data_IF_133492625341
#
_entry.id   IF_133492625341
#
_cell.length_a   1.000
_cell.length_b   1.000
_cell.length_c   1.000
_cell.angle_alpha   90.00
_cell.angle_beta   90.00
_cell.angle_gamma   90.00
#
_symmetry.space_group_name_H-M   'P 1'
#
loop_
_entity.id
_entity.type
_entity.pdbx_description
1 polymer ?
#
# COMPACT_ATOMS: atom_id res chain seq x y z
N UNK A 1 -16.85 -12.80 1.05
CA UNK A 1 -15.91 -13.90 1.86
C UNK A 1 -14.56 -13.84 0.57
N UNK A 2 -14.81 -13.27 -0.90
CA UNK A 2 -13.93 -13.13 -1.95
C UNK A 2 -12.59 -12.06 -1.58
N UNK A 3 -12.85 -10.91 -1.16
CA UNK A 3 -12.03 -9.63 -0.29
C UNK A 3 -11.45 -9.69 0.54
N UNK A 4 -11.74 -10.77 1.77
CA UNK A 4 -10.14 -10.83 2.57
C UNK A 4 -9.06 -11.61 1.66
N UNK A 5 -9.22 -12.31 0.73
CA UNK A 5 -7.97 -12.79 0.31
C UNK A 5 -7.65 -11.95 -1.01
N UNK A 6 -8.58 -11.28 -1.15
CA UNK A 6 -7.99 -10.30 -2.22
C UNK A 6 -7.31 -8.78 -1.89
N UNK A 7 -7.23 -8.97 -0.84
CA UNK A 7 -6.22 -7.53 -0.24
C UNK A 7 -4.72 -8.08 0.61
N UNK A 8 -4.88 -9.68 1.08
CA UNK A 8 -3.68 -10.43 1.40
C UNK A 8 -2.88 -10.65 0.16
N UNK A 9 -3.42 -10.93 -0.99
CA UNK A 9 -2.96 -11.04 -2.30
C UNK A 9 -2.79 -10.53 -3.02
N UNK A 10 -2.77 -8.90 -3.02
CA UNK A 10 -2.55 -7.73 -4.11
C UNK A 10 -1.29 -7.42 -3.30
N UNK A 11 -0.12 -8.32 -4.72
CA UNK A 11 1.24 -7.85 -4.55
C UNK A 11 1.66 -9.25 -4.38
N UNK A 12 1.52 -10.07 -4.03
CA UNK A 12 1.65 -11.51 -3.84
C UNK A 12 2.74 -11.88 -4.75
N UNK A 13 4.06 -12.32 -5.46
CA UNK A 13 4.38 -12.82 -6.84
C UNK A 13 3.72 -14.44 -6.57
N UNK A 14 3.50 -15.01 -5.86
CA UNK A 14 3.30 -16.69 -5.36
C UNK A 14 2.45 -17.08 -5.93
N UNK A 15 0.83 -16.02 -5.93
CA UNK A 15 -0.84 -16.23 -6.64
C UNK A 15 -0.69 -15.90 -7.76
N UNK A 16 -1.55 -16.72 -8.90
CA UNK A 16 -1.51 -16.32 -9.82
C UNK A 16 -2.36 -15.19 -9.99
N UNK A 17 -2.23 -13.87 -10.19
CA UNK A 17 -3.12 -12.60 -10.19
C UNK A 17 -3.89 -12.42 -11.43
N UNK A 18 -3.82 -13.26 -12.46
CA UNK A 18 -3.74 -12.94 -13.77
C UNK A 18 -3.98 -14.35 -14.39
N UNK A 19 -5.48 -14.12 -14.75
CA UNK A 19 -5.58 -15.36 -15.99
C UNK A 19 -5.23 -14.20 -17.09
N UNK A 20 -4.43 -14.90 -18.27
CA UNK A 20 -3.73 -14.52 -19.38
C UNK A 20 -4.87 -14.06 -19.96
N UNK A 21 -6.11 -13.58 -19.50
CA UNK A 21 -6.87 -12.76 -20.39
C UNK A 21 -6.91 -11.60 -20.16
N UNK A 22 -6.72 -11.25 -18.47
CA UNK A 22 -6.46 -9.66 -18.03
C UNK A 22 -5.19 -9.21 -18.81
N UNK A 23 -4.09 -9.76 -18.87
CA UNK A 23 -2.49 -9.36 -19.98
C UNK A 23 -3.54 -9.21 -21.53
N UNK A 24 -4.07 -9.52 -21.93
CA UNK A 24 -3.98 -9.50 -23.73
C UNK A 24 -4.98 -7.65 -22.88
N UNK A 25 -5.56 -7.86 -22.16
CA UNK A 25 -6.61 -6.42 -22.23
C UNK A 25 -5.49 -5.37 -21.46
N UNK A 26 -4.32 -5.46 -20.94
CA UNK A 26 -3.43 -4.56 -21.03
C UNK A 26 -2.50 -4.06 -21.66
N UNK A 27 -2.24 -5.00 -22.52
CA UNK A 27 -1.85 -4.27 -23.96
C UNK A 27 -2.76 -3.56 -25.18
N UNK A 28 -3.97 -4.44 -24.85
CA UNK A 28 -4.96 -3.60 -25.71
C UNK A 28 -4.87 -1.76 -25.34
N UNK A 29 -5.52 -1.94 -23.94
CA UNK A 29 -5.55 -0.54 -22.87
C UNK A 29 -4.55 0.50 -23.97
N UNK A 30 -3.44 -0.53 -23.51
CA UNK A 30 -1.92 0.42 -23.66
C UNK A 30 -1.51 0.69 -24.61
N UNK A 31 -2.28 0.20 -25.82
CA UNK A 31 -2.21 0.39 -27.48
C UNK A 31 -2.86 0.73 -27.57
N UNK A 32 -4.27 0.94 -27.58
CA UNK A 32 -5.10 2.18 -27.49
C UNK A 32 -4.78 3.79 -26.99
N UNK A 33 -4.21 3.44 -25.66
CA UNK A 33 -3.81 4.97 -25.38
C UNK A 33 -3.08 5.51 -26.05
N UNK A 34 -1.80 4.45 -26.70
CA UNK A 34 -0.92 4.92 -27.76
C UNK A 34 -1.09 5.25 -28.82
N UNK A 35 -2.18 4.87 -29.45
CA UNK A 35 -2.77 5.03 -30.61
C UNK A 35 -3.69 6.52 -30.74
N UNK A 36 -4.28 6.54 -29.08
CA UNK A 36 -5.23 7.54 -29.61
C UNK A 36 -4.22 9.22 -29.02
N UNK A 37 -3.18 8.70 -28.30
CA UNK A 37 -2.03 9.96 -28.06
C UNK A 37 -1.30 10.07 -29.33
N UNK A 38 -1.09 9.33 -30.23
CA UNK A 38 -0.83 9.50 -31.45
C UNK A 38 -1.20 10.58 -32.30
N UNK A 39 -2.79 10.29 -32.44
CA UNK A 39 -3.60 11.23 -33.19
C UNK A 39 -3.86 12.46 -32.61
N UNK A 40 -4.12 12.26 -30.86
CA UNK A 40 -4.31 13.82 -30.60
C UNK A 40 -3.23 13.72 -29.47
N UNK A 41 -1.92 14.84 -29.58
CA UNK A 41 -1.30 14.30 -28.43
C UNK A 41 -1.41 15.57 -26.95
N UNK A 42 -2.43 16.10 -27.32
CA UNK A 42 -3.28 16.91 -25.98
C UNK A 42 -4.50 16.00 -25.45
N UNK A 43 -4.80 15.04 -25.60
CA UNK A 43 -6.16 14.69 -25.03
C UNK A 43 -5.90 14.71 -23.52
N UNK A 44 -5.10 14.50 -22.79
CA UNK A 44 -5.23 14.87 -21.51
C UNK A 44 -5.33 16.61 -21.07
N UNK A 45 -5.35 17.68 -22.00
CA UNK A 45 -5.79 18.68 -21.69
C UNK A 45 -7.59 18.63 -21.62
N UNK A 46 -8.41 17.51 -22.16
CA UNK A 46 -9.93 17.43 -21.82
C UNK A 46 -10.05 16.94 -20.73
N UNK A 47 -9.47 16.42 -19.77
CA UNK A 47 -9.48 16.29 -18.71
C UNK A 47 -9.89 17.00 -17.65
N UNK A 48 -9.65 18.34 -17.62
CA UNK A 48 -9.09 19.63 -17.52
C UNK A 48 -10.39 20.71 -17.82
N UNK A 49 -11.25 19.92 -19.05
CA UNK A 49 -12.33 20.78 -19.77
C UNK A 49 -13.35 20.40 -19.16
N UNK A 50 -13.60 19.11 -18.51
CA UNK A 50 -14.74 19.28 -18.13
C UNK A 50 -15.43 19.53 -16.64
N UNK A 51 -13.94 20.43 -15.86
CA UNK A 51 -14.46 20.70 -14.69
C UNK A 51 -15.98 21.35 -14.70
N UNK A 52 -16.94 21.36 -14.19
CA UNK A 52 -18.20 21.49 -13.89
C UNK A 52 -18.18 22.61 -12.82
N UNK A 53 -17.38 22.60 -12.11
CA UNK A 53 -17.19 23.25 -10.60
C UNK A 53 -17.14 24.72 -11.63
N UNK A 54 -15.55 24.62 -12.30
CA UNK A 54 -14.90 26.00 -13.26
C UNK A 54 -16.04 26.65 -13.81
N UNK A 55 -16.96 26.26 -14.96
CA UNK A 55 -17.77 26.18 -15.77
C UNK A 55 -18.95 27.14 -15.13
N UNK A 56 -19.47 26.25 -14.19
CA UNK A 56 -20.70 26.99 -12.85
C UNK A 56 -20.28 28.49 -12.39
N UNK A 57 -18.74 28.24 -12.31
CA UNK A 57 -18.48 29.37 -11.58
C UNK A 57 -18.39 30.55 -12.24
N UNK A 58 -17.89 30.81 -13.79
CA UNK A 58 -17.78 31.23 -14.86
C UNK A 58 -19.08 31.87 -15.12
N UNK A 59 -19.93 31.09 -15.39
CA UNK A 59 -21.67 31.46 -15.23
C UNK A 59 -22.12 31.66 -14.75
N UNK A 60 -22.48 31.70 -13.34
CA UNK A 60 -22.61 32.68 -12.49
C UNK A 60 -22.29 34.20 -11.96
N UNK A 61 -20.49 33.96 -12.46
CA UNK A 61 -20.09 35.39 -12.56
C UNK A 61 -20.89 36.08 -13.86
N UNK A 62 -20.59 35.67 -14.97
CA UNK A 62 -21.63 36.56 -15.90
C UNK A 62 -22.70 36.96 -15.30
N UNK A 63 -23.75 35.86 -14.71
CA UNK A 63 -24.80 37.06 -14.51
C UNK A 63 -24.94 37.72 -13.70
N UNK A 64 -24.08 37.69 -12.60
CA UNK A 64 -23.80 38.64 -11.68
C UNK A 64 -23.17 40.00 -12.08
N UNK A 65 -22.24 40.25 -13.30
CA UNK A 65 -22.25 41.26 -13.77
C UNK A 65 -23.25 41.93 -14.40
N UNK A 66 -23.98 41.58 -14.83
CA UNK A 66 -25.20 41.48 -15.78
C UNK A 66 -26.22 42.36 -15.31
N UNK A 67 -26.21 41.48 -13.92
CA UNK A 67 -26.94 42.03 -12.83
C UNK A 67 -26.61 43.59 -11.71
N UNK A 68 -24.68 43.71 -11.73
CA UNK A 68 -24.50 45.26 -11.96
C UNK A 68 -24.46 46.10 -12.70
N UNK A 69 -24.63 45.53 -13.83
CA UNK A 69 -24.76 46.85 -15.14
C UNK A 69 -26.00 47.28 -14.59
N UNK A 70 -27.09 46.50 -14.52
CA UNK A 70 -28.28 47.02 -13.93
C UNK A 70 -29.00 47.24 -12.93
N UNK A 71 -27.82 47.32 -12.15
CA UNK A 71 -28.23 47.86 -11.06
C UNK A 71 -29.19 46.68 -9.58
N UNK A 72 -29.43 45.78 -10.31
CA UNK A 72 -30.17 44.68 -9.32
C UNK A 72 -29.35 43.96 -8.80
N UNK A 73 -29.85 43.27 -7.33
CA UNK A 73 -29.19 42.62 -6.83
C UNK A 73 -29.58 40.93 -7.32
N UNK A 74 -28.21 40.59 -6.99
CA UNK A 74 -27.86 39.11 -7.46
C UNK A 74 -27.52 37.71 -5.93
N UNK A 75 -28.54 37.14 -6.22
CA UNK A 75 -28.41 36.03 -5.54
C UNK A 75 -27.98 35.09 -6.17
N UNK A 76 -26.35 34.58 -5.65
CA UNK A 76 -25.79 33.57 -5.67
C UNK A 76 -26.48 32.16 -5.47
N UNK A 77 -26.24 31.08 -6.67
CA UNK A 77 -26.79 29.84 -6.07
C UNK A 77 -26.16 28.96 -5.88
N UNK A 78 -24.21 28.89 -6.17
CA UNK A 78 -23.44 27.93 -5.87
C UNK A 78 -22.56 27.96 -4.62
N UNK A 79 -23.31 28.89 -4.07
CA UNK A 79 -22.83 29.17 -2.43
C UNK A 79 -24.03 30.26 -1.71
N UNK A 80 -24.60 29.79 -1.02
CA UNK A 80 -25.17 30.86 0.01
C UNK A 80 -24.63 31.12 0.55
N UNK A 81 -24.56 32.88 1.25
CA UNK A 81 -23.66 33.32 1.60
C UNK A 81 -23.86 32.86 3.53
N UNK A 82 -23.37 32.07 4.30
CA UNK A 82 -23.19 31.87 5.33
C UNK A 82 -22.03 31.96 6.25
N UNK A 83 -21.61 33.21 5.66
CA UNK A 83 -20.52 34.16 6.86
C UNK A 83 -20.59 35.41 6.84
N UNK A 84 -21.37 36.37 7.32
CA UNK A 84 -21.31 37.51 7.82
C UNK A 84 -20.03 38.24 8.32
N UNK A 85 -18.76 38.33 7.49
CA UNK A 85 -17.37 38.72 7.55
C UNK A 85 -17.79 39.93 8.52
N UNK A 86 -18.07 39.88 9.44
CA UNK A 86 -18.06 41.04 10.58
C UNK A 86 -16.61 42.58 10.07
N UNK A 87 -17.02 42.90 9.70
CA UNK A 87 -16.06 43.80 9.23
C UNK A 87 -15.31 44.81 10.21
N UNK A 88 -14.55 44.70 11.61
CA UNK A 88 -14.09 45.51 12.34
C UNK A 88 -12.90 46.32 11.83
N UNK A 89 -12.92 47.77 11.37
CA UNK A 89 -11.44 48.38 10.67
C UNK A 89 -10.77 48.47 11.78
N UNK A 90 -9.73 47.66 11.84
CA UNK A 90 -8.34 47.93 12.17
C UNK A 90 -7.41 49.05 11.59
N UNK A 91 -6.91 49.94 12.50
CA UNK A 91 -6.22 51.39 12.26
C UNK A 91 -5.02 50.94 11.30
N UNK A 92 -5.00 52.12 10.23
CA UNK A 92 -3.98 51.98 9.34
C UNK A 92 -2.50 52.29 9.91
N UNK A 93 -1.51 51.79 9.99
CA UNK A 93 -0.57 52.30 10.32
C UNK A 93 0.32 52.10 8.79
N UNK A 94 1.12 53.75 8.20
CA UNK A 94 1.78 53.86 7.80
C UNK A 94 2.96 53.49 7.80
N UNK A 95 4.03 52.79 6.77
CA UNK A 95 5.37 52.89 6.22
C UNK A 95 5.79 52.06 5.26
N UNK A 96 6.53 52.31 4.57
CA UNK A 96 6.77 51.93 3.56
C UNK A 96 8.08 51.35 3.32
N UNK A 97 8.15 50.16 3.51
CA UNK A 97 9.12 49.28 3.66
C UNK A 97 9.59 48.27 2.10
N UNK A 98 10.55 49.21 1.08
CA UNK A 98 11.23 48.01 0.06
C UNK A 98 11.58 46.79 0.31
N UNK A 99 10.98 45.58 -0.08
CA UNK A 99 11.41 44.02 -0.24
C UNK A 99 12.30 43.55 -1.36
N UNK A 100 13.42 43.68 -1.23
CA UNK A 100 14.58 43.21 -2.24
C UNK A 100 14.39 41.34 -1.75
N UNK A 101 13.92 40.69 -2.76
CA UNK A 101 14.00 39.07 -2.21
C UNK A 101 15.40 38.25 -2.58
N UNK A 102 16.40 37.87 -1.63
CA UNK A 102 17.20 37.37 -1.53
C UNK A 102 17.46 36.09 -1.82
N UNK A 103 18.05 35.24 -2.90
CA UNK A 103 17.84 34.29 -3.18
C UNK A 103 19.21 32.94 -2.15
N UNK A 104 18.84 32.57 -1.33
CA UNK A 104 20.46 31.99 -0.54
C UNK A 104 19.81 30.52 -0.97
N UNK A 105 20.83 30.07 -2.11
CA UNK A 105 20.88 28.32 -2.18
C UNK A 105 22.68 27.96 -1.80
N UNK A 106 22.66 27.11 -1.24
CA UNK A 106 24.24 26.66 -0.94
C UNK A 106 24.42 25.66 -2.02
N UNK A 107 25.30 26.62 -2.59
CA UNK A 107 26.12 25.91 -3.68
C UNK A 107 27.47 24.41 -2.87
N UNK A 108 27.51 23.37 -3.39
CA UNK A 108 28.87 22.73 -3.10
C UNK A 108 28.90 21.39 -4.49
N UNK A 109 29.75 21.62 -5.39
CA UNK A 109 30.45 21.06 -6.36
C UNK A 109 30.70 20.08 -5.65
N UNK A 110 31.06 18.68 -6.60
CA UNK A 110 31.72 18.49 -7.47
C UNK A 110 31.16 17.86 -9.02
N UNK A 111 32.36 18.53 -10.39
CA UNK A 111 31.77 17.76 -11.33
C UNK A 111 32.30 16.70 -11.45
N UNK A 112 31.43 16.21 -12.75
CA UNK A 112 32.14 14.61 -13.84
C UNK A 112 31.87 15.32 -15.21
N UNK A 113 32.83 15.76 -15.80
CA UNK A 113 32.81 16.35 -17.15
C UNK A 113 31.94 15.72 -18.28
N UNK A 114 30.85 15.81 -18.77
CA UNK A 114 30.36 15.50 -19.81
C UNK A 114 30.88 16.15 -21.43
N UNK A 115 31.28 15.73 -22.65
CA UNK A 115 32.18 16.29 -23.55
C UNK A 115 31.37 16.72 -24.86
N UNK A 116 31.52 18.07 -25.00
CA UNK A 116 30.77 19.27 -25.61
C UNK A 116 30.53 18.63 -27.35
N UNK A 117 30.13 17.82 -27.42
CA UNK A 117 29.94 17.29 -28.72
C UNK A 117 29.09 16.33 -29.08
N UNK A 118 27.08 17.21 -28.48
CA UNK A 118 26.39 17.31 -29.73
C UNK A 118 25.19 18.35 -29.40
N UNK A 119 25.73 19.12 -30.47
CA UNK A 119 24.87 20.68 -30.57
C UNK A 119 25.07 21.28 -31.97
N UNK A 120 24.62 20.86 -32.53
CA UNK A 120 24.55 21.14 -34.17
C UNK A 120 24.09 20.09 -35.03
N UNK A 121 22.92 19.50 -35.02
CA UNK A 121 22.21 18.99 -36.00
C UNK A 121 20.42 19.86 -36.00
N UNK A 122 20.10 20.93 -36.17
CA UNK A 122 19.02 21.34 -36.87
C UNK A 122 18.28 20.60 -37.81
N UNK A 123 17.53 19.88 -37.78
CA UNK A 123 16.98 19.41 -38.53
C UNK A 123 15.49 18.98 -37.98
N UNK A 124 14.54 18.96 -38.48
CA UNK A 124 12.95 18.73 -38.07
C UNK A 124 12.71 17.05 -38.20
N UNK A 125 13.20 16.32 -38.76
CA UNK A 125 12.85 14.70 -39.03
C UNK A 125 13.43 14.09 -38.05
N UNK A 126 14.59 14.65 -37.49
CA UNK A 126 15.04 13.66 -36.43
C UNK A 126 15.09 13.47 -34.92
N UNK A 127 13.93 14.32 -34.72
CA UNK A 127 12.94 13.94 -33.40
C UNK A 127 12.34 12.73 -33.78
N UNK A 128 11.83 12.32 -35.04
CA UNK A 128 11.43 11.04 -35.11
C UNK A 128 11.78 9.93 -34.79
N UNK A 129 13.00 9.83 -35.10
CA UNK A 129 14.06 8.35 -35.29
C UNK A 129 14.95 8.44 -33.90
N UNK A 130 14.85 9.49 -33.27
CA UNK A 130 15.54 9.20 -31.53
C UNK A 130 14.24 8.98 -31.00
N UNK A 131 13.11 8.95 -30.83
CA UNK A 131 11.85 8.21 -29.88
C UNK A 131 11.63 6.48 -30.77
N UNK A 132 11.87 6.19 -31.84
CA UNK A 132 11.25 4.94 -32.27
C UNK A 132 12.67 3.99 -31.98
N UNK A 133 13.94 4.63 -31.63
CA UNK A 133 15.53 3.85 -31.27
C UNK A 133 15.14 3.59 -29.89
N UNK A 134 14.87 4.28 -28.88
CA UNK A 134 14.15 3.81 -27.91
C UNK A 134 13.54 3.14 -27.23
N UNK A 135 12.61 2.80 -27.93
CA UNK A 135 11.21 1.87 -28.04
C UNK A 135 11.96 0.63 -28.35
N UNK A 136 12.43 0.38 -30.08
CA UNK A 136 13.02 -0.47 -29.93
C UNK A 136 14.22 -1.60 -28.81
N UNK A 137 15.04 -0.28 -28.80
CA UNK A 137 16.21 -1.00 -27.47
C UNK A 137 15.06 -1.71 -25.86
N UNK A 138 14.35 -0.99 -25.63
CA UNK A 138 13.28 -1.53 -24.55
C UNK A 138 12.65 -2.85 -25.32
N UNK A 139 12.49 -3.04 -26.64
CA UNK A 139 12.18 -3.82 -27.21
C UNK A 139 12.92 -5.40 -26.96
N UNK A 140 14.52 -5.27 -27.12
CA UNK A 140 15.66 -5.93 -27.39
C UNK A 140 16.33 -6.19 -26.32
N UNK A 141 16.65 -5.17 -25.32
CA UNK A 141 16.98 -5.80 -23.89
C UNK A 141 16.17 -6.38 -23.41
N UNK A 142 16.53 -8.18 -23.57
CA UNK A 142 15.65 -8.90 -23.28
C UNK A 142 14.41 -8.74 -21.77
N UNK A 143 13.42 -9.46 -22.04
CA UNK A 143 12.35 -9.93 -21.12
C UNK A 143 13.46 -10.36 -19.75
N UNK A 144 14.00 -9.38 -19.30
CA UNK A 144 14.13 -9.42 -17.82
C UNK A 144 12.53 -10.35 -17.06
N UNK A 145 12.42 -11.16 -17.40
CA UNK A 145 11.44 -12.21 -16.19
C UNK A 145 11.87 -12.10 -15.18
N UNK A 146 10.93 -10.66 -14.87
CA UNK A 146 10.21 -10.67 -13.59
C UNK A 146 10.31 -12.51 -12.97
N UNK A 147 11.09 -12.74 -12.55
CA UNK A 147 10.89 -14.08 -11.47
C UNK A 147 9.43 -14.08 -10.74
N UNK A 148 8.26 -13.96 -11.22
CA UNK A 148 7.53 -13.83 -11.13
C UNK A 148 7.68 -15.88 -10.41
N UNK A 149 7.71 -15.31 -8.43
CA UNK A 149 7.51 -16.37 -7.83
C UNK A 149 6.73 -17.72 -8.25
N UNK A 150 6.89 -18.53 -8.37
CA UNK A 150 6.08 -19.36 -9.90
C UNK A 150 4.93 -19.83 -8.28
N UNK A 151 3.56 -19.97 -8.87
CA UNK A 151 2.42 -20.29 -7.58
C UNK A 151 2.63 -21.54 -6.99
N UNK A 152 3.27 -21.73 -6.01
CA UNK A 152 3.62 -23.12 -5.32
C UNK A 152 2.00 -23.34 -3.97
N UNK A 153 1.94 -24.35 -4.72
CA UNK A 153 0.72 -25.07 -3.75
C UNK A 153 1.06 -26.44 -3.87
N UNK A 154 1.79 -26.82 -2.58
CA UNK A 154 1.80 -28.25 -2.00
C UNK A 154 1.15 -28.31 -0.91
N UNK A 155 0.15 -29.04 -1.14
CA UNK A 155 -0.73 -29.70 -0.28
C UNK A 155 -0.34 -30.97 0.32
N UNK A 156 0.98 -31.75 0.20
CA UNK A 156 1.70 -32.52 0.54
C UNK A 156 2.08 -31.94 2.00
N UNK A 157 2.87 -30.92 2.07
CA UNK A 157 3.74 -30.72 3.25
C UNK A 157 2.58 -30.50 4.54
N UNK A 158 1.31 -30.77 4.18
CA UNK A 158 0.45 -30.82 5.26
C UNK A 158 0.31 -32.05 6.40
N UNK A 159 0.34 -32.10 7.67
CA UNK A 159 0.19 -32.76 8.62
C UNK A 159 -1.24 -33.75 8.01
N UNK A 160 -1.40 -35.05 7.99
CA UNK A 160 -2.41 -35.35 8.60
C UNK A 160 -3.54 -35.31 9.74
N UNK A 161 -3.12 -35.19 10.75
CA UNK A 161 -4.04 -34.60 11.82
C UNK A 161 -3.37 -33.35 12.07
N UNK A 162 -4.98 -32.76 12.66
CA UNK A 162 -4.82 -31.46 12.75
C UNK A 162 -4.15 -31.02 14.13
N UNK A 163 -3.79 -29.69 13.48
CA UNK A 163 -2.49 -29.11 14.34
C UNK A 163 -2.64 -27.53 14.52
N UNK A 164 -2.44 -26.69 15.35
CA UNK A 164 -2.85 -25.14 15.20
C UNK A 164 -1.31 -24.14 14.70
N UNK A 165 -0.13 -25.46 15.07
CA UNK A 165 0.95 -24.84 14.67
C UNK A 165 1.50 -25.61 13.44
N UNK A 166 1.91 -25.14 12.56
CA UNK A 166 3.01 -26.07 11.45
C UNK A 166 4.19 -25.24 11.14
N UNK A 167 4.83 -26.40 11.46
CA UNK A 167 6.55 -25.88 10.72
C UNK A 167 6.99 -27.06 9.64
N UNK A 168 6.96 -25.57 8.86
CA UNK A 168 7.47 -26.28 7.45
C UNK A 168 9.17 -26.37 7.08
N UNK A 169 9.09 -25.29 7.69
CA UNK A 169 10.24 -24.57 7.65
C UNK A 169 11.88 -24.91 8.44
N UNK A 170 11.35 -25.50 10.23
CA UNK A 170 12.06 -26.05 10.69
C UNK A 170 12.75 -24.79 11.87
N UNK A 171 11.93 -23.57 11.89
CA UNK A 171 12.18 -22.52 12.51
C UNK A 171 12.15 -22.56 13.81
N UNK A 172 11.54 -23.58 14.34
CA UNK A 172 10.79 -23.27 15.83
C UNK A 172 11.69 -25.07 16.42
N UNK A 173 12.03 -25.00 17.88
CA UNK A 173 12.21 -26.46 17.87
C UNK A 173 10.77 -26.90 18.72
N UNK A 174 10.56 -28.48 18.59
CA UNK A 174 9.32 -29.68 19.38
C UNK A 174 9.17 -28.43 20.58
N UNK A 175 9.77 -27.83 21.40
CA UNK A 175 9.66 -27.27 22.61
C UNK A 175 8.88 -26.48 22.88
N UNK A 176 9.60 -25.20 21.55
CA UNK A 176 8.92 -23.90 21.43
C UNK A 176 7.33 -23.97 20.76
N UNK A 177 7.05 -25.20 19.78
CA UNK A 177 6.16 -25.52 18.90
C UNK A 177 4.69 -26.35 20.03
N UNK A 178 5.26 -26.99 21.11
CA UNK A 178 4.21 -27.14 22.09
C UNK A 178 4.01 -26.09 23.18
N UNK A 179 4.92 -25.23 23.64
CA UNK A 179 4.28 -23.99 23.94
C UNK A 179 3.65 -23.04 23.17
N UNK A 180 3.91 -22.43 22.25
CA UNK A 180 3.34 -21.92 21.35
C UNK A 180 1.59 -22.53 21.12
N UNK A 181 1.86 -23.99 20.62
CA UNK A 181 0.53 -24.80 20.68
C UNK A 181 -0.31 -24.58 22.03
N UNK A 182 -0.11 -24.30 23.14
CA UNK A 182 -0.55 -24.46 24.41
C UNK A 182 -0.95 -23.20 24.94
N UNK A 183 -0.14 -22.25 24.36
CA UNK A 183 -0.68 -20.89 24.62
C UNK A 183 -2.02 -20.59 23.47
N UNK A 184 -1.66 -20.94 22.23
CA UNK A 184 -3.11 -20.85 21.77
C UNK A 184 -4.29 -21.81 21.98
N UNK A 185 -4.18 -22.80 22.46
CA UNK A 185 -4.73 -23.39 22.82
C UNK A 185 -5.85 -22.98 24.28
N UNK A 186 -5.41 -22.04 24.57
CA UNK A 186 -5.36 -21.35 26.45
C UNK A 186 -6.41 -20.05 25.78
N UNK A 187 -5.44 -19.46 24.81
CA UNK A 187 -6.52 -18.32 24.21
C UNK A 187 -7.75 -18.20 23.29
N UNK A 188 -7.69 -19.33 22.75
CA UNK A 188 -8.98 -19.78 22.09
C UNK A 188 -10.23 -19.94 23.28
N UNK A 189 -10.10 -20.51 24.38
CA UNK A 189 -10.72 -21.21 25.73
C UNK A 189 -11.00 -19.95 26.53
N UNK A 190 -9.98 -18.61 26.35
CA UNK A 190 -10.12 -17.83 26.97
C UNK A 190 -10.94 -16.52 26.49
N UNK A 191 -10.84 -16.40 25.10
CA UNK A 191 -11.21 -15.55 23.92
C UNK A 191 -12.25 -15.32 23.20
N UNK A 192 -12.28 -17.29 22.43
CA UNK A 192 -12.98 -17.46 21.60
C UNK A 192 -12.64 -17.67 20.07
N UNK A 193 -11.29 -16.80 20.06
CA UNK A 193 -10.53 -16.58 19.32
C UNK A 193 -9.55 -17.22 18.71
N UNK A 194 -9.47 -17.98 17.24
CA UNK A 194 -8.65 -18.79 16.42
C UNK A 194 -7.12 -18.72 15.89
N UNK A 195 -6.49 -18.61 16.95
CA UNK A 195 -4.74 -18.35 16.26
C UNK A 195 -4.35 -19.35 15.45
N UNK A 196 -3.77 -19.11 14.05
CA UNK A 196 -3.21 -20.58 13.61
C UNK A 196 -2.03 -19.38 12.89
N UNK A 197 -0.49 -20.29 13.41
CA UNK A 197 0.90 -19.92 13.16
C UNK A 197 1.11 -21.52 12.15
N UNK A 198 1.89 -20.77 11.06
CA UNK A 198 2.34 -21.03 9.79
C UNK A 198 3.40 -20.76 9.53
N UNK A 199 5.01 -21.54 9.97
CA UNK A 199 6.29 -21.35 9.57
C UNK A 199 6.40 -22.14 8.34
N UNK A 200 6.54 -21.01 7.25
CA UNK A 200 7.26 -21.66 6.01
C UNK A 200 8.19 -20.46 5.25
N UNK A 201 8.74 -21.47 4.04
CA UNK A 201 10.07 -21.11 3.34
C UNK A 201 10.01 -21.31 2.42
N UNK A 202 9.59 -20.25 1.53
CA UNK A 202 9.65 -20.49 -0.51
C UNK A 202 11.02 -21.33 -0.76
N UNK A 203 10.94 -21.98 -1.85
CA UNK A 203 9.80 -22.53 -2.61
C UNK A 203 8.69 -23.29 -1.65
N UNK A 204 9.11 -23.58 -0.39
CA UNK A 204 8.65 -24.99 -0.03
C UNK A 204 7.00 -23.93 0.59
N UNK A 205 5.83 -23.85 0.29
CA UNK A 205 4.77 -23.13 0.67
C UNK A 205 3.67 -24.35 0.38
N UNK A 206 3.17 -24.27 1.61
CA UNK A 206 1.58 -25.05 1.34
C UNK A 206 0.43 -24.27 0.48
N UNK A 207 0.45 -22.84 0.51
CA UNK A 207 -0.21 -22.29 -0.53
C UNK A 207 -2.01 -22.00 0.35
N UNK A 208 -2.78 -21.82 -1.04
CA UNK A 208 -3.88 -22.05 -0.44
C UNK A 208 -4.63 -23.23 0.56
N UNK A 209 -4.21 -24.36 0.47
CA UNK A 209 -4.46 -25.51 1.18
C UNK A 209 -4.86 -25.37 2.37
N UNK A 210 -4.03 -24.70 3.34
CA UNK A 210 -3.84 -24.12 4.49
C UNK A 210 -5.75 -23.87 5.00
N UNK A 211 -6.22 -23.30 4.06
CA UNK A 211 -7.30 -22.51 3.89
C UNK A 211 -8.23 -23.37 4.85
N UNK A 212 -7.95 -24.52 3.79
CA UNK A 212 -9.27 -25.83 3.62
C UNK A 212 -8.71 -26.90 4.94
N UNK A 213 -7.93 -27.08 5.40
CA UNK A 213 -7.23 -27.73 6.21
C UNK A 213 -7.76 -27.41 8.14
N UNK A 214 -7.71 -26.14 8.15
CA UNK A 214 -7.62 -25.01 9.11
C UNK A 214 -9.13 -24.95 9.17
N UNK A 215 -10.16 -24.35 8.16
CA UNK A 215 -11.52 -24.59 7.65
C UNK A 215 -11.61 -22.99 9.05
N UNK A 216 -10.77 -22.10 7.99
CA UNK A 216 -10.60 -20.68 8.73
C UNK A 216 -11.80 -19.71 9.13
N UNK A 217 -12.38 -19.46 9.60
CA UNK A 217 -13.79 -18.66 9.72
C UNK A 217 -13.84 -17.22 10.36
N UNK A 218 -14.58 -16.63 10.61
CA UNK A 218 -14.35 -14.75 10.67
C UNK A 218 -13.74 -14.69 12.05
N UNK A 219 -13.67 -15.40 12.88
CA UNK A 219 -12.64 -15.01 14.17
C UNK A 219 -11.37 -15.98 14.08
N UNK A 220 -10.60 -16.44 13.05
CA UNK A 220 -9.68 -17.15 12.65
C UNK A 220 -8.23 -15.78 12.43
N UNK A 221 -7.43 -15.84 12.71
CA UNK A 221 -6.00 -15.32 12.47
C UNK A 221 -5.51 -16.56 12.17
N UNK A 222 -4.64 -16.10 10.78
CA UNK A 222 -3.76 -17.17 10.22
C UNK A 222 -2.38 -16.13 10.16
N UNK A 223 -1.45 -16.10 11.09
CA UNK A 223 -0.18 -16.02 11.18
C UNK A 223 0.50 -16.91 10.42
N UNK A 224 1.45 -16.25 9.35
CA UNK A 224 2.52 -16.51 8.71
C UNK A 224 3.75 -16.11 8.85
N UNK A 225 4.41 -17.10 8.90
CA UNK A 225 5.68 -16.69 8.96
C UNK A 225 6.99 -17.26 7.71
N UNK A 226 7.59 -16.01 6.98
CA UNK A 226 8.13 -16.72 5.63
C UNK A 226 9.50 -15.24 5.85
N UNK A 227 10.49 -15.61 5.83
CA UNK A 227 11.89 -14.78 5.52
C UNK A 227 11.95 -14.49 4.11
N UNK A 228 11.63 -14.86 3.14
CA UNK A 228 11.41 -14.36 1.56
C UNK A 228 10.83 -13.03 1.48
N UNK A 229 10.29 -12.65 2.41
CA UNK A 229 9.20 -10.88 1.91
C UNK A 229 10.14 -10.22 2.85
N UNK A 230 11.19 -10.35 3.17
CA UNK A 230 11.98 -8.94 3.98
C UNK A 230 11.16 -8.69 5.44
N UNK A 231 9.89 -8.41 5.46
CA UNK A 231 9.29 -9.32 6.69
C UNK A 231 8.68 -10.07 7.16
N UNK A 232 9.26 -11.13 8.13
CA UNK A 232 9.47 -12.02 8.39
C UNK A 232 7.02 -12.54 8.56
N UNK A 233 7.13 -11.89 9.19
CA UNK A 233 5.33 -11.87 9.63
C UNK A 233 4.76 -11.53 8.65
N UNK A 234 3.98 -12.14 8.27
CA UNK A 234 2.07 -12.05 7.56
C UNK A 234 0.99 -12.34 8.19
N UNK A 235 0.08 -11.46 8.35
CA UNK A 235 -1.24 -11.62 9.22
C UNK A 235 -2.02 -11.72 8.43
N UNK A 236 -2.91 -12.95 8.34
CA UNK A 236 -4.47 -12.67 7.60
C UNK A 236 -5.60 -12.81 8.70
N UNK A 237 -6.31 -11.36 8.99
CA UNK A 237 -7.38 -11.61 9.95
C UNK A 237 -8.60 -11.56 9.75
N UNK A 238 -9.84 -12.49 10.27
CA UNK A 238 -10.77 -12.41 10.09
C UNK A 238 -11.81 -11.36 10.26
N UNK A 239 -12.96 -11.78 9.45
CA UNK A 239 -13.76 -10.15 10.16
C UNK A 239 -13.64 -9.85 11.08
N UNK A 240 -14.08 -10.86 11.85
CA UNK A 240 -15.00 -10.66 13.54
C UNK A 240 -13.83 -10.09 14.27
N UNK A 241 -12.88 -10.29 14.04
CA UNK A 241 -11.38 -9.88 14.53
C UNK A 241 -10.61 -8.47 14.20
N UNK A 242 -10.77 -8.23 12.96
CA UNK A 242 -10.82 -6.81 12.51
C UNK A 242 -11.61 -5.45 12.93
N UNK A 243 -12.90 -6.05 13.73
CA UNK A 243 -13.50 -5.21 14.37
C UNK A 243 -13.21 -4.38 15.37
N UNK A 244 -12.34 -5.74 16.94
CA UNK A 244 -11.99 -5.59 17.76
C UNK A 244 -10.78 -5.55 18.14
N UNK A 245 -10.01 -5.79 16.93
CA UNK A 245 -8.31 -5.08 17.11
C UNK A 245 -8.00 -4.33 15.87
N UNK A 246 -7.46 -3.09 16.11
CA UNK A 246 -7.11 -1.90 15.46
C UNK A 246 -5.73 -2.45 14.48
N UNK A 247 -6.04 -1.86 12.94
CA UNK A 247 -4.74 -2.18 12.63
C UNK A 247 -3.80 -2.25 12.45
N UNK A 248 -3.59 -0.78 12.84
CA UNK A 248 -2.35 -0.28 13.21
C UNK A 248 -1.50 -1.42 14.53
N UNK A 249 -2.18 -1.92 15.25
CA UNK A 249 -1.62 -3.03 16.39
C UNK A 249 -0.72 -4.33 14.73
N UNK A 250 -1.35 -4.79 13.70
CA UNK A 250 -0.74 -5.56 13.13
C UNK A 250 0.38 -5.27 12.09
N UNK A 251 0.42 -3.65 12.05
CA UNK A 251 1.54 -2.62 11.51
C UNK A 251 2.41 -2.71 12.33
N UNK A 252 2.14 -2.31 13.77
CA UNK A 252 2.88 -2.41 14.69
C UNK A 252 4.20 -3.22 15.22
N UNK A 253 3.05 -4.90 15.14
CA UNK A 253 3.58 -6.01 15.35
C UNK A 253 4.51 -6.89 14.31
N UNK A 254 4.01 -6.33 12.99
CA UNK A 254 5.03 -6.55 11.38
C UNK A 254 6.25 -5.58 11.64
N UNK A 255 6.05 -4.27 12.12
CA UNK A 255 7.47 -3.30 12.20
C UNK A 255 8.15 -3.80 13.06
N UNK A 256 7.74 -4.13 14.72
CA UNK A 256 8.47 -4.63 15.86
C UNK A 256 9.56 -5.27 15.69
N UNK A 257 8.81 -6.87 15.63
CA UNK A 257 9.31 -8.10 14.91
C UNK A 257 9.19 -8.79 13.89
N UNK A 258 8.81 -8.38 13.24
CA UNK A 258 9.02 -8.79 11.91
C UNK A 258 9.93 -8.08 10.89
N UNK A 259 10.58 -6.79 11.48
CA UNK A 259 11.82 -6.31 10.36
C UNK A 259 13.15 -7.13 10.36
N UNK A 260 13.47 -7.24 8.95
CA UNK A 260 14.86 -7.93 8.94
C UNK A 260 15.66 -7.86 9.98
N UNK A 261 15.82 -6.50 10.35
CA UNK A 261 17.17 -6.87 11.51
C UNK A 261 16.79 -7.10 12.85
N UNK A 262 15.68 -7.17 13.06
CA UNK A 262 14.85 -7.91 14.59
C UNK A 262 15.38 -9.44 14.29
N UNK A 263 14.97 -10.10 13.37
CA UNK A 263 14.60 -11.24 12.85
C UNK A 263 15.72 -12.03 12.14
N UNK A 264 16.70 -11.63 12.18
CA UNK A 264 18.26 -11.54 11.87
C UNK A 264 19.46 -11.06 13.08
N UNK A 265 18.87 -10.41 14.33
CA UNK A 265 20.02 -10.65 15.34
C UNK A 265 19.51 -11.20 16.53
N UNK A 266 18.04 -11.33 16.04
CA UNK A 266 17.23 -12.39 17.43
C UNK A 266 17.10 -14.05 17.02
N UNK A 267 16.79 -13.99 15.93
CA UNK A 267 16.24 -15.80 15.56
C UNK A 267 14.35 -15.30 14.68
N UNK A 268 14.86 -16.20 13.91
CA UNK A 268 13.51 -16.06 13.18
C UNK A 268 12.15 -16.82 14.29
N UNK A 269 12.81 -17.87 15.56
CA UNK A 269 12.06 -18.68 16.52
C UNK A 269 11.33 -17.41 17.17
N UNK A 270 12.16 -16.24 18.01
CA UNK A 270 12.04 -15.46 18.89
C UNK A 270 11.02 -14.41 18.31
N UNK A 271 11.61 -13.68 16.98
CA UNK A 271 10.30 -13.49 16.45
C UNK A 271 8.84 -13.78 15.95
N UNK A 272 8.82 -15.09 16.29
CA UNK A 272 7.41 -16.32 15.94
C UNK A 272 6.79 -15.81 16.95
N UNK A 273 7.85 -16.43 18.61
CA UNK A 273 7.45 -16.54 20.12
C UNK A 273 7.05 -15.12 20.53
N UNK A 274 7.81 -14.21 19.87
CA UNK A 274 6.96 -12.81 20.33
C UNK A 274 5.86 -12.07 19.77
N UNK A 275 5.65 -12.43 18.63
CA UNK A 275 4.74 -11.81 17.63
C UNK A 275 3.14 -12.92 18.59
N UNK A 276 3.61 -14.21 18.54
CA UNK A 276 2.31 -14.48 19.41
C UNK A 276 1.92 -14.07 20.80
N UNK A 277 2.83 -14.25 21.69
CA UNK A 277 2.50 -13.43 22.96
C UNK A 277 2.79 -12.30 22.68
N UNK A 278 2.32 -11.24 21.69
CA UNK A 278 1.91 -10.19 21.75
C UNK A 278 0.71 -10.20 21.71
N UNK A 279 -0.15 -11.25 20.28
CA UNK A 279 -1.05 -11.15 20.09
C UNK A 279 -1.84 -12.09 21.02
N UNK A 280 -1.36 -12.57 21.63
CA UNK A 280 -2.13 -12.99 23.00
C UNK A 280 -2.68 -12.80 24.13
N UNK A 281 -1.81 -11.28 24.29
CA UNK A 281 -1.65 -10.91 25.03
C UNK A 281 -2.94 -9.40 24.79
N UNK A 282 -2.90 -8.92 23.46
CA UNK A 282 -3.86 -8.06 22.72
C UNK A 282 -5.52 -8.60 22.77
N UNK A 283 -5.10 -9.68 22.74
CA UNK A 283 -6.93 -10.53 22.25
C UNK A 283 -7.48 -11.15 23.96
N UNK A 284 -6.47 -10.69 24.88
CA UNK A 284 -7.03 -11.01 26.10
C UNK A 284 -7.71 -9.47 26.87
N UNK A 285 -7.10 -8.40 26.47
CA UNK A 285 -7.36 -7.04 26.84
C UNK A 285 -8.47 -6.72 26.47
N UNK A 286 -9.65 -6.24 27.51
CA UNK A 286 -11.16 -5.77 27.22
C UNK A 286 -10.88 -4.99 25.74
N UNK A 287 -11.95 -4.83 24.89
CA UNK A 287 -11.94 -3.77 24.01
C UNK A 287 -12.60 -2.73 24.36
N UNK A 288 -11.40 -1.38 23.79
CA UNK A 288 -11.68 -0.38 24.36
C UNK A 288 -10.57 0.36 23.30
N UNK A 289 -10.24 2.05 24.24
CA UNK A 289 -9.78 3.16 23.36
C UNK A 289 -8.56 2.69 22.77
N UNK A 290 -8.16 2.24 24.07
CA UNK A 290 -6.55 1.65 23.83
C UNK A 290 -6.12 0.47 23.73
N UNK A 291 -7.39 -0.35 23.30
CA UNK A 291 -7.17 -1.82 22.92
C UNK A 291 -5.57 -2.17 22.17
N UNK A 292 -5.11 -3.19 22.79
CA UNK A 292 -3.46 -3.23 21.99
C UNK A 292 -2.79 -2.49 21.63
N UNK A 293 -2.66 -1.17 22.28
CA UNK A 293 -2.16 0.26 22.49
C UNK A 293 -0.48 0.16 22.85
N UNK A 294 -0.06 -0.67 24.07
CA UNK A 294 0.86 -0.61 24.48
C UNK A 294 1.57 -2.45 24.72
N UNK A 295 2.44 -2.54 23.87
CA UNK A 295 3.13 -3.75 22.89
C UNK A 295 3.94 -4.07 24.13
N UNK A 296 4.12 -3.27 25.28
CA UNK A 296 5.91 -3.12 26.33
C UNK A 296 5.63 -3.68 27.38
N UNK A 297 4.12 -4.72 28.12
CA UNK A 297 4.43 -5.27 28.83
C UNK A 297 5.25 -6.84 29.32
N UNK A 298 5.90 -6.86 28.26
CA UNK A 298 6.57 -8.35 28.32
C UNK A 298 8.20 -8.36 28.12
N UNK A 299 8.64 -7.23 28.94
CA UNK A 299 10.07 -7.66 29.36
C UNK A 299 10.39 -6.82 30.27
N UNK A 300 9.73 -7.08 31.61
CA UNK A 300 10.68 -7.21 32.94
C UNK A 300 11.17 -8.30 33.53
#
# INVERSE_FOLDING_TARGET
MEDILRRVYRGDPGVPHSGTDRFENIWIGSAAFSALTFFNPYMWQTSNQFNWHDKAMLFEQYHWKKAREKKQPYKFKLHPPSLKLRHNPLPVLTNPIKASLSQNTPQSRNSLHFPQWVSSVRSKSLNFLLSGSLALAVSLTGVGFAEAKVGVNKPELLPKEFTTVIDVAGFLSDGQEKRIAQEIDALEKDTGYKLRVLAQNYPDTPGLAIKDFWKVDDNTIVFVADPTFGNILNFNVGASVDLDVPRSFWNRLAGKYGNIFYWKEKGEDASIEAAVMAISSCLREPVGANNCSENDRLAS
#
